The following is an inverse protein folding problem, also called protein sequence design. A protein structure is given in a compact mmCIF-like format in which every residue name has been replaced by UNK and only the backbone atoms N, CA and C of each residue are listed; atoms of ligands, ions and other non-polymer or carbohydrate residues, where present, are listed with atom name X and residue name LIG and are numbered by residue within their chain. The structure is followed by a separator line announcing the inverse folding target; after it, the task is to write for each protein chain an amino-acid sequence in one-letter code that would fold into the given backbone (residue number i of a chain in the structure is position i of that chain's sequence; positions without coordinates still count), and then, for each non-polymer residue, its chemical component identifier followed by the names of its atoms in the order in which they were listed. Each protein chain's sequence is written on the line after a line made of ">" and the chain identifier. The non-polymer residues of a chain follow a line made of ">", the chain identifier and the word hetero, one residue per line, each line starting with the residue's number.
data_IF_350258332983
#
_entry.id   IF_350258332983
#
_cell.length_a   1.000
_cell.length_b   1.000
_cell.length_c   1.000
_cell.angle_alpha   90.00
_cell.angle_beta   90.00
_cell.angle_gamma   90.00
#
_symmetry.space_group_name_H-M   'P 1'
#
loop_
_entity.id
_entity.type
_entity.pdbx_description
1 polymer ?
#
# COMPACT_ATOMS: atom_id res chain seq x y z
N UNK A 1 -4.67 -12.01 18.30
CA UNK A 1 -5.41 -12.68 17.62
C UNK A 1 -4.68 -13.30 16.14
N UNK A 2 -4.78 -14.50 16.04
CA UNK A 2 -4.18 -15.04 14.77
C UNK A 2 -4.55 -14.20 13.16
N UNK A 3 -3.75 -13.62 13.07
CA UNK A 3 -4.10 -12.84 11.85
C UNK A 3 -4.04 -13.83 10.43
N UNK A 4 -5.22 -14.21 10.30
CA UNK A 4 -5.29 -14.89 9.20
C UNK A 4 -5.64 -13.90 7.92
N UNK A 5 -4.68 -14.61 6.52
CA UNK A 5 -5.04 -13.67 4.98
C UNK A 5 -6.46 -13.02 5.11
N UNK A 6 -6.37 -12.03 4.81
CA UNK A 6 -7.84 -10.75 4.13
C UNK A 6 -8.49 -12.02 3.37
N UNK A 7 -9.77 -12.23 3.54
CA UNK A 7 -11.18 -12.20 3.25
C UNK A 7 -12.34 -11.98 3.08
N UNK A 8 -13.18 -11.78 2.20
CA UNK A 8 -14.77 -11.66 2.42
C UNK A 8 -16.04 -13.08 2.05
N UNK A 9 -16.75 -13.01 2.95
CA UNK A 9 -17.38 -14.07 3.02
C UNK A 9 -18.59 -14.42 1.70
N UNK A 10 -18.57 -12.62 0.96
CA UNK A 10 -18.97 -12.57 0.04
C UNK A 10 -18.09 -12.30 -1.56
N UNK A 11 -17.20 -13.23 -1.26
CA UNK A 11 -16.15 -12.80 -2.41
C UNK A 11 -16.64 -12.80 -3.88
N UNK A 12 -17.79 -13.08 -4.02
CA UNK A 12 -18.31 -12.50 -5.75
C UNK A 12 -19.08 -11.10 -5.58
N UNK A 13 -19.17 -10.18 -4.46
CA UNK A 13 -18.90 -8.78 -4.88
C UNK A 13 -17.32 -8.10 -4.58
N UNK A 14 -16.52 -8.69 -4.53
CA UNK A 14 -15.11 -7.89 -4.77
C UNK A 14 -14.98 -7.82 -5.97
N UNK A 15 -15.28 -8.66 -6.89
CA UNK A 15 -14.87 -8.42 -8.43
C UNK A 15 -16.06 -7.31 -8.89
N UNK A 16 -17.31 -7.32 -8.60
CA UNK A 16 -17.80 -6.33 -9.20
C UNK A 16 -17.74 -4.76 -8.19
N UNK A 17 -17.51 -4.75 -7.26
CA UNK A 17 -16.70 -3.77 -6.50
C UNK A 17 -16.03 -3.08 -7.88
N UNK A 18 -14.68 -3.81 -7.46
CA UNK A 18 -13.14 -3.35 -8.11
C UNK A 18 -13.85 -2.65 -9.71
N UNK A 19 -14.76 -3.54 -10.38
CA UNK A 19 -14.93 -2.99 -11.53
C UNK A 19 -15.87 -1.82 -11.46
N UNK A 20 -16.59 -1.40 -10.69
CA UNK A 20 -17.14 -0.02 -10.37
C UNK A 20 -16.26 1.13 -10.20
N UNK A 21 -15.33 0.38 -8.95
CA UNK A 21 -14.25 1.31 -8.33
C UNK A 21 -13.43 1.81 -9.61
N UNK A 22 -13.14 1.45 -10.76
CA UNK A 22 -12.67 2.08 -11.73
C UNK A 22 -13.09 3.29 -12.65
N UNK A 23 -14.52 2.96 -12.52
CA UNK A 23 -15.43 4.20 -12.87
C UNK A 23 -15.86 5.17 -12.33
N UNK A 24 -15.74 4.71 -10.84
CA UNK A 24 -16.42 5.53 -10.44
C UNK A 24 -15.27 7.08 -10.02
N UNK A 25 -15.91 8.01 -9.21
CA UNK A 25 -14.95 9.16 -8.84
C UNK A 25 -14.08 8.55 -7.67
N UNK A 26 -12.81 9.01 -7.36
CA UNK A 26 -12.40 8.81 -5.72
C UNK A 26 -12.67 9.24 -5.22
N UNK A 27 -13.15 9.11 -3.53
CA UNK A 27 -13.61 10.01 -2.21
C UNK A 27 -12.56 10.02 -1.51
N UNK A 28 -12.86 11.41 -0.65
CA UNK A 28 -12.04 11.75 -0.01
C UNK A 28 -12.07 10.54 1.12
N UNK A 29 -12.68 10.02 1.35
CA UNK A 29 -12.98 8.74 2.49
C UNK A 29 -13.53 7.34 1.58
N UNK A 30 -13.27 6.23 1.49
CA UNK A 30 -13.93 5.33 0.94
C UNK A 30 -14.73 4.48 2.69
N UNK A 31 -16.16 4.97 2.28
CA UNK A 31 -16.77 4.47 3.36
C UNK A 31 -18.14 3.50 3.03
N UNK A 32 -18.66 3.01 3.78
CA UNK A 32 -19.95 2.03 3.75
C UNK A 32 -20.87 3.04 2.68
N UNK A 33 -20.88 4.02 3.48
CA UNK A 33 -21.67 5.20 2.53
C UNK A 33 -21.21 5.32 1.21
N UNK A 34 -20.51 5.35 0.60
CA UNK A 34 -19.45 5.64 -0.64
C UNK A 34 -19.90 3.84 -1.53
N UNK A 35 -19.89 3.05 -0.72
CA UNK A 35 -20.06 1.54 -1.40
C UNK A 35 -21.65 1.50 -1.67
N UNK A 36 -22.83 1.99 -0.81
CA UNK A 36 -24.06 1.95 -0.93
C UNK A 36 -24.33 3.12 -1.94
N UNK A 37 -24.14 4.70 -2.34
CA UNK A 37 -24.71 5.25 -2.80
C UNK A 37 -23.79 5.61 -3.86
N UNK A 38 -22.85 5.52 -4.21
CA UNK A 38 -22.20 5.87 -5.24
C UNK A 38 -21.68 4.01 -6.44
N UNK A 39 -21.60 3.51 -5.68
CA UNK A 39 -21.24 2.42 -6.12
C UNK A 39 -23.06 0.98 -6.24
N UNK A 40 -23.89 1.29 -5.62
CA UNK A 40 -25.05 0.97 -5.46
C UNK A 40 -25.08 -0.70 -5.08
N UNK A 41 -23.92 -0.85 -3.91
CA UNK A 41 -24.03 -2.53 -3.41
C UNK A 41 -24.77 -1.53 -1.72
N UNK A 42 -25.89 -1.86 -1.81
CA UNK A 42 -26.65 -1.34 -0.45
C UNK A 42 -26.44 -2.93 0.36
N UNK A 43 -26.01 -4.05 -0.04
CA UNK A 43 -25.87 -5.45 0.81
C UNK A 43 -25.37 -4.85 2.26
N UNK A 44 -25.59 -5.48 2.84
CA UNK A 44 -25.01 -5.77 4.72
C UNK A 44 -23.04 -6.50 4.35
N UNK A 45 -23.59 -7.49 3.22
CA UNK A 45 -21.71 -8.55 2.80
C UNK A 45 -21.52 -7.57 1.84
N UNK A 46 -21.74 -6.33 1.17
CA UNK A 46 -20.62 -5.45 1.09
C UNK A 46 -19.78 -4.74 1.92
N UNK A 47 -20.17 -4.30 3.42
CA UNK A 47 -19.43 -4.16 4.03
C UNK A 47 -18.26 -4.23 4.16
N UNK A 48 -18.11 -5.92 3.98
CA UNK A 48 -16.79 -6.32 4.65
C UNK A 48 -15.45 -5.99 3.31
N UNK A 49 -16.38 -5.06 2.25
CA UNK A 49 -14.87 -4.75 1.68
C UNK A 49 -14.42 -3.73 2.11
N UNK A 50 -14.67 -3.01 2.99
CA UNK A 50 -13.77 -1.96 3.40
C UNK A 50 -12.59 -2.50 4.39
N UNK A 51 -12.86 -3.73 5.06
CA UNK A 51 -11.79 -3.75 5.95
C UNK A 51 -10.61 -5.23 4.88
N UNK A 52 -11.47 -5.63 4.09
CA UNK A 52 -10.59 -5.71 3.13
C UNK A 52 -9.85 -5.17 2.33
N UNK A 53 -10.42 -3.91 1.71
CA UNK A 53 -9.30 -2.99 1.05
C UNK A 53 -8.35 -2.16 2.37
N UNK A 54 -8.72 -1.83 3.21
CA UNK A 54 -7.84 -1.39 4.09
C UNK A 54 -6.31 -2.46 4.42
N UNK A 55 -7.04 -4.20 4.34
CA UNK A 55 -5.68 -5.29 4.82
C UNK A 55 -4.43 -5.21 3.51
N UNK A 56 -5.44 -5.07 2.28
CA UNK A 56 -4.99 -5.24 0.84
C UNK A 56 -4.00 -4.12 0.49
N UNK A 57 -4.02 -2.83 1.45
CA UNK A 57 -3.26 -1.47 1.12
C UNK A 57 -4.15 -0.46 0.13
N UNK A 58 -5.04 -1.12 -0.13
CA UNK A 58 -5.81 0.32 -1.02
C UNK A 58 -6.36 1.61 -0.09
N UNK A 59 -6.74 1.14 1.28
CA UNK A 59 -7.17 1.90 1.74
C UNK A 59 -6.29 1.99 2.97
N UNK A 60 -5.84 3.14 3.53
CA UNK A 60 -5.39 3.75 4.83
C UNK A 60 -6.44 3.24 5.85
N UNK A 61 -5.72 3.42 6.92
CA UNK A 61 -6.67 3.08 8.42
C UNK A 61 -7.82 3.78 8.57
N UNK A 62 -7.79 5.19 7.92
CA UNK A 62 -8.32 6.04 8.16
C UNK A 62 -9.44 5.93 7.41
N UNK A 63 -9.52 5.20 6.19
CA UNK A 63 -10.52 4.77 5.07
C UNK A 63 -10.26 5.75 3.96
N UNK A 64 -8.71 6.50 4.27
CA UNK A 64 -8.82 7.66 2.56
C UNK A 64 -8.29 6.26 1.74
N UNK A 65 -8.30 6.73 0.24
CA UNK A 65 -7.74 6.06 -0.58
C UNK A 65 -6.22 6.23 -0.69
N UNK A 66 -5.15 5.34 -0.69
CA UNK A 66 -4.14 5.29 -0.53
C UNK A 66 -3.41 5.19 -2.07
N UNK A 67 -2.26 5.71 -2.88
CA UNK A 67 -1.50 5.88 -4.18
C UNK A 67 -1.93 4.64 -4.80
N UNK A 68 -1.90 3.71 -4.25
CA UNK A 68 -1.66 2.11 -4.48
C UNK A 68 -3.39 1.82 -5.08
N UNK A 69 -4.47 2.38 -4.09
CA UNK A 69 -5.98 2.52 -4.93
C UNK A 69 -6.24 3.47 -6.60
N UNK A 70 -4.89 4.74 -6.15
CA UNK A 70 -5.10 5.57 -7.63
C UNK A 70 -4.42 4.89 -8.53
N UNK A 71 -3.31 3.66 -8.20
CA UNK A 71 -2.82 3.25 -9.86
C UNK A 71 -3.91 2.14 -10.08
N UNK A 72 -4.29 1.38 -9.22
CA UNK A 72 -5.21 0.60 -9.47
C UNK A 72 -6.65 0.81 -10.29
N UNK A 73 -7.19 2.51 -9.83
CA UNK A 73 -7.86 2.92 -11.07
C UNK A 73 -7.37 3.48 -12.56
N UNK A 74 -6.30 3.73 -12.78
CA UNK A 74 -5.37 4.53 -14.21
C UNK A 74 -5.44 2.85 -14.35
N UNK A 75 -6.04 2.21 -15.55
CA UNK A 75 -6.14 1.27 -16.71
C UNK A 75 -4.76 0.54 -17.14
N UNK A 76 -3.60 1.21 -17.45
CA UNK A 76 -2.05 0.59 -17.60
C UNK A 76 -1.62 0.57 -16.25
N UNK A 77 -1.80 0.65 -15.10
CA UNK A 77 -1.08 0.17 -14.07
C UNK A 77 -2.14 -0.36 -12.71
N UNK A 78 -3.51 -1.08 -13.38
CA UNK A 78 -4.71 -1.23 -12.89
C UNK A 78 -3.82 -2.63 -12.38
N UNK A 79 -3.66 -3.36 -13.68
CA UNK A 79 -2.48 -5.26 -12.58
C UNK A 79 -1.71 -4.99 -11.90
N UNK A 80 -1.02 -4.44 -12.48
CA UNK A 80 0.43 -3.96 -11.23
C UNK A 80 0.02 -3.75 -10.08
N UNK A 81 -0.80 -2.78 -10.05
CA UNK A 81 -1.42 -2.36 -8.68
C UNK A 81 -1.92 -3.05 -8.20
N UNK A 82 -2.93 -4.02 -8.91
CA UNK A 82 -3.57 -5.41 -8.06
C UNK A 82 -2.51 -6.38 -7.53
N UNK A 83 -1.35 -6.68 -8.36
CA UNK A 83 -0.61 -7.62 -7.85
C UNK A 83 0.55 -7.06 -6.22
N UNK A 84 0.43 -5.70 -6.46
CA UNK A 84 1.16 -5.77 -5.40
C UNK A 84 0.18 -5.41 -3.96
N UNK A 85 -1.04 -5.37 -4.36
CA UNK A 85 -2.08 -5.52 -2.87
C UNK A 85 -1.94 -6.67 -2.44
N UNK A 86 -2.22 -7.74 -3.42
CA UNK A 86 -2.59 -9.15 -2.92
C UNK A 86 -1.05 -9.57 -2.26
N UNK A 87 0.31 -9.17 -2.95
CA UNK A 87 1.82 -9.38 -1.80
C UNK A 87 1.00 -8.99 -0.84
N UNK A 88 1.24 -7.56 -0.34
CA UNK A 88 0.56 -7.18 0.87
C UNK A 88 -0.07 -7.44 1.62
N UNK A 89 -1.48 -7.93 1.10
CA UNK A 89 -2.28 -8.93 2.17
C UNK A 89 -2.02 -9.89 2.12
N UNK A 90 -1.82 -10.61 1.52
CA UNK A 90 -1.09 -11.89 1.53
C UNK A 90 0.51 -12.20 2.15
N UNK A 91 0.79 -11.54 2.95
CA UNK A 91 2.31 -11.90 2.86
C UNK A 91 2.54 -13.47 3.23
N UNK A 92 1.82 -13.67 4.16
CA UNK A 92 2.16 -15.27 4.76
C UNK A 92 2.00 -15.99 3.65
N UNK A 93 1.41 -16.20 2.71
CA UNK A 93 1.33 -16.72 1.42
C UNK A 93 2.56 -17.08 0.75
N UNK A 94 3.15 -15.51 0.53
CA UNK A 94 3.77 -15.55 -0.61
C UNK A 94 5.40 -15.87 0.50
N UNK A 95 5.43 -15.80 1.32
CA UNK A 95 6.69 -16.13 2.45
C UNK A 95 6.79 -17.86 2.52
N UNK A 96 6.08 -18.20 1.98
CA UNK A 96 5.84 -20.04 2.14
C UNK A 96 6.03 -20.60 0.65
N UNK A 97 5.32 -19.33 -0.09
CA UNK A 97 5.51 -19.70 -1.69
C UNK A 97 6.02 -18.61 -2.91
N UNK A 98 6.51 -18.45 -3.23
CA UNK A 98 7.38 -17.19 -3.55
C UNK A 98 5.97 -16.61 -5.02
N UNK A 99 5.45 -17.97 -5.47
CA UNK A 99 5.04 -18.14 -6.94
C UNK A 99 3.81 -18.64 -6.45
N UNK A 100 2.69 -18.46 -4.93
CA UNK A 100 1.49 -18.54 -4.94
C UNK A 100 0.53 -17.94 -5.74
N UNK A 101 0.46 -17.28 -6.35
CA UNK A 101 -0.52 -16.53 -7.49
C UNK A 101 -0.18 -17.74 -8.73
N UNK A 102 0.47 -18.93 -9.04
CA UNK A 102 0.41 -20.08 -9.84
C UNK A 102 0.06 -21.16 -9.60
N UNK A 103 -0.53 -21.20 -8.07
CA UNK A 103 -0.79 -22.48 -7.37
C UNK A 103 -2.24 -22.66 -7.78
N UNK A 104 -2.98 -24.06 -8.08
CA UNK A 104 -4.26 -24.49 -8.03
C UNK A 104 -5.20 -23.97 -6.71
N UNK A 105 -6.53 -24.46 -6.77
CA UNK A 105 -7.20 -24.17 -5.41
C UNK A 105 -7.21 -25.10 -4.83
N UNK A 106 -6.75 -26.55 -4.94
CA UNK A 106 -6.12 -27.82 -4.04
C UNK A 106 -5.34 -27.14 -2.89
N UNK A 107 -4.02 -27.16 -3.86
CA UNK A 107 -2.59 -26.68 -3.25
C UNK A 107 -2.78 -25.15 -2.51
N UNK A 108 -3.55 -24.45 -2.64
CA UNK A 108 -3.60 -23.25 -2.33
C UNK A 108 -4.45 -23.55 -0.99
N UNK A 109 -5.58 -24.62 -1.02
CA UNK A 109 -6.16 -25.05 0.19
C UNK A 109 -5.69 -25.56 1.02
N UNK A 110 -4.28 -26.60 0.98
CA UNK A 110 -3.48 -27.24 1.84
C UNK A 110 -2.61 -26.21 2.03
N UNK A 111 -2.16 -25.14 1.39
CA UNK A 111 -1.16 -24.17 1.79
C UNK A 111 -1.97 -23.25 3.11
N UNK A 112 -3.26 -22.69 2.88
CA UNK A 112 -3.57 -22.16 4.03
C UNK A 112 -4.43 -22.95 5.45
N UNK A 113 -4.65 -24.15 4.83
CA UNK A 113 -4.20 -24.72 6.46
C UNK A 113 -3.34 -24.98 6.90
N UNK A 114 -2.21 -25.13 6.81
CA UNK A 114 -0.69 -25.00 7.04
C UNK A 114 -0.12 -23.82 7.67
N UNK A 115 -0.96 -22.66 7.04
CA UNK A 115 -0.45 -21.30 7.33
C UNK A 115 -1.73 -21.13 8.86
N UNK A 116 -3.16 -21.23 8.80
CA UNK A 116 -3.46 -20.79 9.84
C UNK A 116 -3.92 -21.80 10.58
N UNK A 117 -3.36 -23.35 10.47
CA UNK A 117 -4.04 -24.08 11.19
C UNK A 117 -5.50 -24.22 11.32
N UNK A 118 -6.50 -24.25 10.85
CA UNK A 118 -7.92 -24.22 10.04
C UNK A 118 -7.74 -25.50 9.73
N UNK A 119 -9.08 -26.54 9.92
CA UNK A 119 -9.31 -27.71 9.24
C UNK A 119 -9.67 -27.42 7.49
N UNK A 120 -9.10 -28.51 6.99
CA UNK A 120 -9.56 -28.38 5.48
C UNK A 120 -11.43 -28.41 5.40
N UNK A 121 -11.63 -27.71 4.91
CA UNK A 121 -13.03 -27.39 4.10
C UNK A 121 -13.78 -26.16 5.07
N UNK A 122 -13.35 -25.69 5.71
CA UNK A 122 -13.89 -24.53 6.65
C UNK A 122 -14.48 -23.62 5.77
N UNK A 123 -15.30 -22.94 6.07
CA UNK A 123 -15.93 -22.02 5.05
C UNK A 123 -15.11 -20.74 5.35
N UNK A 124 -14.28 -20.21 6.66
CA UNK A 124 -13.00 -19.53 6.13
C UNK A 124 -11.97 -19.70 4.79
N UNK A 125 -11.28 -20.66 5.17
CA UNK A 125 -10.16 -21.07 3.98
C UNK A 125 -10.92 -20.77 2.62
N UNK A 126 -12.44 -21.99 2.38
CA UNK A 126 -13.31 -21.54 1.39
C UNK A 126 -13.28 -19.85 0.76
N UNK A 127 -13.47 -18.61 1.93
CA UNK A 127 -13.96 -17.90 1.37
C UNK A 127 -12.70 -16.59 1.39
N UNK A 128 -11.15 -17.26 1.89
CA UNK A 128 -9.82 -17.20 1.77
C UNK A 128 -9.40 -16.78 0.04
N UNK A 129 -9.86 -18.58 -0.21
CA UNK A 129 -9.32 -18.86 -1.84
C UNK A 129 -10.61 -18.14 -2.84
N UNK A 130 -11.86 -17.98 -2.23
CA UNK A 130 -12.70 -16.81 -3.09
C UNK A 130 -12.20 -15.68 -3.67
N UNK A 131 -11.82 -15.16 -2.42
CA UNK A 131 -11.54 -13.68 -2.38
C UNK A 131 -10.13 -13.57 -2.68
N UNK A 132 -9.54 -14.44 -2.92
CA UNK A 132 -7.76 -14.20 -3.53
C UNK A 132 -8.21 -14.62 -5.13
N UNK A 133 -8.72 -15.73 -5.30
CA UNK A 133 -9.07 -16.02 -6.54
C UNK A 133 -9.59 -14.39 -7.40
N UNK A 134 -10.64 -13.81 -6.87
CA UNK A 134 -11.84 -12.53 -7.60
C UNK A 134 -10.43 -11.45 -7.50
N UNK A 135 -9.42 -11.46 -6.59
CA UNK A 135 -8.77 -10.37 -6.52
C UNK A 135 -7.56 -10.73 -7.84
N UNK A 136 -7.28 -11.59 -8.02
CA UNK A 136 -6.04 -12.53 -9.24
C UNK A 136 -6.81 -12.40 -10.30
N UNK A 137 -7.69 -12.26 -10.83
CA UNK A 137 -8.55 -11.93 -12.02
C UNK A 137 -8.12 -10.43 -12.32
N UNK A 138 -7.75 -9.26 -11.46
CA UNK A 138 -7.74 -8.20 -11.67
C UNK A 138 -5.69 -8.00 -11.47
N UNK A 139 -4.84 -8.97 -11.78
CA UNK A 139 -3.57 -8.82 -11.43
C UNK A 139 -2.91 -9.49 -12.39
N UNK A 140 -1.68 -8.63 -12.82
CA UNK A 140 -1.10 -8.89 -13.46
C UNK A 140 0.55 -8.61 -12.71
N UNK A 141 0.92 -10.08 -12.03
CA UNK A 141 2.34 -10.14 -11.61
C UNK A 141 3.51 -9.52 -12.53
N UNK A 142 3.14 -9.45 -14.00
CA UNK A 142 4.34 -9.08 -14.08
C UNK A 142 4.82 -7.97 -14.53
N UNK A 143 3.38 -7.41 -14.26
CA UNK A 143 3.55 -5.53 -14.06
C UNK A 143 4.14 -4.90 -12.93
N UNK A 144 4.19 -5.59 -11.91
CA UNK A 144 4.10 -5.06 -10.61
C UNK A 144 5.56 -4.43 -10.17
N UNK A 145 5.97 -4.30 -10.88
CA UNK A 145 7.85 -3.84 -10.67
C UNK A 145 7.60 -2.40 -11.32
N UNK A 146 6.74 -2.22 -12.43
CA UNK A 146 6.74 -1.01 -12.82
C UNK A 146 5.70 -0.51 -12.44
N UNK A 147 4.84 -0.14 -11.28
CA UNK A 147 3.97 0.64 -10.57
C UNK A 147 4.70 0.61 -9.28
N UNK A 148 5.68 -0.24 -8.50
CA UNK A 148 6.55 -0.01 -7.31
C UNK A 148 7.23 1.29 -7.83
N UNK A 149 7.90 1.29 -8.93
CA UNK A 149 9.04 2.34 -9.40
C UNK A 149 7.75 4.11 -9.67
N UNK A 150 6.84 3.88 -10.09
CA UNK A 150 5.66 5.13 -10.56
C UNK A 150 5.62 5.39 -8.96
N UNK A 151 5.14 4.64 -7.95
CA UNK A 151 4.45 5.11 -6.74
C UNK A 151 6.04 5.96 -6.05
N UNK A 152 7.15 5.09 -5.83
CA UNK A 152 8.45 5.76 -5.27
C UNK A 152 8.59 7.16 -5.85
N UNK A 153 8.65 7.09 -7.04
CA UNK A 153 8.60 8.55 -8.14
C UNK A 153 7.85 9.38 -7.33
N UNK A 154 6.54 9.61 -7.27
CA UNK A 154 5.48 10.04 -6.76
C UNK A 154 5.35 10.37 -5.43
N UNK A 155 6.19 9.66 -4.34
CA UNK A 155 6.83 9.61 -3.23
C UNK A 155 7.70 10.96 -2.90
N UNK A 156 8.87 10.84 -4.10
CA UNK A 156 9.35 11.56 -3.89
C UNK A 156 9.84 12.77 -4.71
N UNK A 157 8.44 13.31 -5.36
CA UNK A 157 7.93 14.45 -5.58
C UNK A 157 7.21 15.79 -4.84
N UNK A 158 7.51 16.48 -3.65
CA UNK A 158 7.12 17.38 -3.53
C UNK A 158 8.43 18.61 -2.94
N UNK A 159 8.67 20.04 -2.94
CA UNK A 159 8.15 20.39 -4.31
C UNK A 159 9.42 21.20 -4.72
N UNK A 160 9.48 21.29 -6.26
CA UNK A 160 10.13 22.17 -6.69
C UNK A 160 10.53 23.09 -6.31
N UNK A 161 11.84 23.73 -5.73
CA UNK A 161 12.32 24.93 -5.85
C UNK A 161 13.43 24.65 -6.80
N UNK A 162 13.35 25.87 -7.98
CA UNK A 162 14.19 26.47 -8.28
C UNK A 162 15.03 26.02 -9.60
N UNK A 163 15.25 26.60 -10.89
CA UNK A 163 16.43 27.52 -11.55
C UNK A 163 17.05 25.76 -12.04
N UNK A 164 17.38 26.51 -13.66
CA UNK A 164 18.04 26.13 -14.51
C UNK A 164 19.37 25.89 -14.20
N UNK A 165 19.67 24.73 -15.00
CA UNK A 165 21.03 23.91 -15.54
C UNK A 165 22.55 24.00 -15.01
N UNK A 166 23.03 22.71 -14.92
CA UNK A 166 24.09 22.05 -15.15
C UNK A 166 24.33 20.24 -14.79
N UNK A 167 25.28 19.84 -15.45
CA UNK A 167 24.75 18.62 -15.44
C UNK A 167 25.46 18.13 -13.89
N UNK A 168 25.14 16.92 -13.86
CA UNK A 168 25.39 15.62 -12.70
C UNK A 168 26.88 15.61 -12.26
N UNK A 169 27.39 15.85 -11.19
CA UNK A 169 28.66 15.38 -10.21
C UNK A 169 27.56 14.80 -9.30
N UNK A 170 27.61 13.47 -9.67
CA UNK A 170 26.63 12.58 -8.21
C UNK A 170 27.01 12.97 -6.74
N UNK A 171 26.31 13.77 -6.30
CA UNK A 171 26.32 14.26 -4.55
C UNK A 171 25.74 13.09 -3.76
N UNK A 172 26.69 12.38 -3.34
CA UNK A 172 25.78 11.81 -2.20
C UNK A 172 25.50 12.45 -1.23
N UNK A 173 24.36 12.45 -0.82
CA UNK A 173 23.30 13.00 -0.21
C UNK A 173 23.17 12.49 1.10
N UNK A 174 24.14 12.81 2.27
CA UNK A 174 24.21 11.98 3.08
C UNK A 174 23.43 12.78 4.13
N UNK A 175 21.86 12.04 4.64
CA UNK A 175 21.06 12.70 5.21
C UNK A 175 21.14 12.34 6.87
N UNK A 176 22.13 13.42 7.37
CA UNK A 176 22.58 13.06 9.12
C UNK A 176 21.41 13.91 9.84
N UNK A 177 20.93 12.73 10.92
CA UNK A 177 20.17 13.30 11.96
C UNK A 177 21.23 13.99 13.16
N UNK A 178 21.62 14.94 13.10
CA UNK A 178 22.52 15.87 14.39
C UNK A 178 21.21 15.96 15.89
N UNK A 179 21.41 15.44 16.81
CA UNK A 179 20.73 15.71 18.23
C UNK A 179 21.95 16.86 18.79
N UNK A 180 21.66 18.50 19.04
CA UNK A 180 22.25 19.13 19.24
C UNK A 180 21.89 19.46 21.04
N UNK A 181 22.66 19.32 22.10
CA UNK A 181 21.86 19.26 23.58
C UNK A 181 23.22 20.94 23.44
N UNK A 182 22.12 22.10 23.90
CA UNK A 182 22.89 23.72 23.86
C UNK A 182 22.72 23.39 25.85
N UNK A 183 23.91 24.49 25.81
CA UNK A 183 24.23 24.33 26.84
C UNK A 183 23.56 25.75 27.86
N UNK A 184 23.16 25.35 29.44
CA UNK A 184 22.43 26.16 29.72
C UNK A 184 23.13 27.81 30.26
N UNK A 185 23.05 28.49 28.99
CA UNK A 185 23.99 29.87 29.19
C UNK A 185 22.41 30.92 28.59
N UNK A 186 22.55 32.36 29.38
CA UNK A 186 21.60 33.20 29.04
C UNK A 186 22.45 34.17 28.16
N UNK A 187 23.57 33.91 27.88
CA UNK A 187 24.66 34.89 26.89
C UNK A 187 24.35 34.59 25.09
N UNK A 188 23.81 35.25 24.64
CA UNK A 188 23.48 35.69 23.38
C UNK A 188 24.96 35.32 22.49
N UNK A 189 26.00 36.04 22.74
CA UNK A 189 27.17 35.51 22.41
C UNK A 189 27.61 34.25 21.93
N UNK A 190 27.20 33.40 22.96
CA UNK A 190 27.48 31.87 22.90
C UNK A 190 26.96 31.15 21.85
N UNK A 191 25.51 31.49 21.37
CA UNK A 191 24.55 31.11 20.79
C UNK A 191 25.07 31.41 19.53
N UNK A 192 25.47 32.62 18.86
CA UNK A 192 25.87 33.38 17.66
C UNK A 192 27.30 32.33 17.30
N UNK A 193 28.08 32.42 18.21
CA UNK A 193 29.32 31.93 18.21
C UNK A 193 29.73 30.15 17.94
N UNK A 194 28.21 29.61 18.28
CA UNK A 194 28.15 28.23 18.21
C UNK A 194 27.38 28.04 17.12
N UNK A 195 26.16 28.66 16.28
CA UNK A 195 25.34 28.77 14.89
C UNK A 195 26.72 28.97 13.89
N UNK A 196 27.60 30.01 14.09
CA UNK A 196 28.38 30.58 13.44
C UNK A 196 29.33 29.15 13.00
N UNK A 197 30.24 28.86 13.78
CA UNK A 197 30.92 27.46 13.56
C UNK A 197 29.92 26.37 13.12
N UNK A 198 29.12 26.15 13.34
CA UNK A 198 28.20 24.92 12.66
C UNK A 198 28.00 25.71 11.00
N UNK A 199 27.68 26.62 10.68
CA UNK A 199 27.60 27.21 9.81
C UNK A 199 28.74 27.30 8.66
N UNK A 200 29.53 27.17 9.47
CA UNK A 200 31.23 27.74 8.73
C UNK A 200 31.58 25.87 8.52
N UNK A 201 31.32 25.02 9.02
CA UNK A 201 32.37 23.72 8.98
C UNK A 201 31.26 23.13 8.66
N UNK A 202 29.85 22.75 8.78
CA UNK A 202 29.30 21.23 8.57
C UNK A 202 28.19 21.92 6.96
N UNK A 203 27.82 22.87 6.83
CA UNK A 203 26.78 23.60 5.66
C UNK A 203 28.17 24.28 4.61
N UNK A 204 29.04 24.50 4.81
CA UNK A 204 30.18 25.04 3.75
C UNK A 204 31.05 23.52 3.56
N UNK A 205 30.69 23.15 2.04
CA UNK A 205 31.86 22.43 1.17
C UNK A 205 31.25 23.06 -0.37
#
# INVERSE_FOLDING_TARGET
>A
MPEYPPFMNAYGNVGKILEKVKHAKTPDRFTYDFLSTTLGFKSSSARAFVPLAKRIGFLASDGSPTDLYKSFRNPPQSGGAMAKAIRKGYTQLFERNESAYKLNKKDLEGLLVEITGLEKNQVTIRSIIGTFEALKLFAKFDEEEKVTEAIKEEEEVEPIKEVEGRPEELKLNLAYTINLVLPKTDDVAVFNAIFKSLRENLLRK
#
